data_IF_253376749669
#
_entry.id   IF_253376749669
#
_cell.length_a   1.000
_cell.length_b   1.000
_cell.length_c   1.000
_cell.angle_alpha   90.00
_cell.angle_beta   90.00
_cell.angle_gamma   90.00
#
_symmetry.space_group_name_H-M   'P 1'
#
loop_
_entity.id
_entity.type
_entity.pdbx_description
1 polymer ?
#
# COMPACT_ATOMS: atom_id res chain seq x y z
N UNK A 1 32.95 8.63 -21.37
CA UNK A 1 32.23 9.44 -21.35
C UNK A 1 31.05 10.09 -20.04
N UNK A 2 32.24 10.79 -19.29
CA UNK A 2 31.42 11.98 -18.28
C UNK A 2 30.14 12.20 -18.36
N UNK A 3 29.09 11.85 -17.74
CA UNK A 3 28.00 12.70 -17.22
C UNK A 3 27.92 13.28 -16.77
N UNK A 4 28.14 14.76 -17.30
CA UNK A 4 28.04 16.04 -16.22
C UNK A 4 26.48 16.20 -16.50
N UNK A 5 25.42 16.21 -16.01
CA UNK A 5 24.74 16.57 -15.56
C UNK A 5 24.48 18.28 -15.20
N UNK A 6 24.04 18.90 -16.42
CA UNK A 6 23.97 20.39 -15.90
C UNK A 6 23.26 20.60 -14.61
N UNK A 7 23.47 22.02 -13.96
CA UNK A 7 22.67 21.80 -13.25
C UNK A 7 20.72 21.90 -13.77
N UNK A 8 20.64 22.12 -14.82
CA UNK A 8 19.39 22.51 -15.49
C UNK A 8 18.75 21.36 -15.25
N UNK A 9 19.59 20.02 -16.11
CA UNK A 9 18.95 18.60 -15.36
C UNK A 9 18.51 18.18 -13.85
N UNK A 10 19.09 18.97 -12.97
CA UNK A 10 18.69 19.17 -11.74
C UNK A 10 17.54 18.70 -11.39
N UNK A 11 16.94 20.25 -12.15
CA UNK A 11 15.45 21.33 -11.57
C UNK A 11 14.92 20.81 -12.91
N UNK A 12 15.26 20.11 -13.85
CA UNK A 12 13.78 19.91 -14.67
C UNK A 12 12.70 19.02 -13.81
N UNK A 13 11.78 19.56 -14.00
CA UNK A 13 10.74 19.06 -13.26
C UNK A 13 9.97 17.76 -14.46
N UNK A 14 10.08 16.85 -13.73
CA UNK A 14 9.31 15.81 -14.86
C UNK A 14 7.93 15.63 -14.87
N UNK A 15 7.06 15.97 -15.47
CA UNK A 15 5.65 16.04 -15.17
C UNK A 15 5.01 15.00 -15.80
N UNK A 16 3.77 14.40 -15.20
CA UNK A 16 3.26 13.07 -15.95
C UNK A 16 2.00 13.72 -16.38
N UNK A 17 0.85 13.10 -17.55
CA UNK A 17 -0.45 13.78 -17.54
C UNK A 17 -1.36 13.48 -16.83
N UNK A 18 -1.25 12.79 -15.56
CA UNK A 18 -2.29 12.50 -14.26
C UNK A 18 -1.88 13.64 -13.40
N UNK A 19 -1.07 14.05 -13.43
CA UNK A 19 -0.30 15.25 -12.39
C UNK A 19 -1.39 16.46 -11.92
N UNK A 20 -2.44 16.93 -12.61
CA UNK A 20 -3.51 17.75 -12.37
C UNK A 20 -5.20 16.65 -11.45
N UNK A 21 -5.11 15.90 -12.03
CA UNK A 21 -6.24 15.00 -11.14
C UNK A 21 -5.74 14.71 -9.82
N UNK A 22 -4.18 13.85 -9.79
CA UNK A 22 -3.86 14.03 -8.12
C UNK A 22 -3.58 15.18 -7.43
N UNK A 23 -3.44 16.51 -8.11
CA UNK A 23 -3.03 17.43 -7.29
C UNK A 23 -4.57 18.17 -6.71
N UNK A 24 -5.53 17.93 -8.03
CA UNK A 24 -7.10 17.74 -6.95
C UNK A 24 -7.37 17.05 -5.88
N UNK A 25 -7.23 15.70 -5.79
CA UNK A 25 -7.40 14.58 -4.70
C UNK A 25 -6.33 15.26 -3.43
N UNK A 26 -5.61 15.72 -4.25
CA UNK A 26 -4.56 16.07 -2.67
C UNK A 26 -5.08 16.92 -2.30
N UNK A 27 -5.30 18.45 -2.57
CA UNK A 27 -6.45 19.77 -2.26
C UNK A 27 -7.11 18.70 -1.48
N UNK A 28 -8.27 18.32 -1.65
CA UNK A 28 -9.93 17.56 -1.50
C UNK A 28 -9.31 16.99 -0.24
N UNK A 29 -8.51 16.01 -0.37
CA UNK A 29 -8.34 14.72 0.29
C UNK A 29 -7.76 15.88 1.83
N UNK A 30 -7.13 17.36 1.51
CA UNK A 30 -6.24 17.87 2.47
C UNK A 30 -7.24 18.71 3.33
N UNK A 31 -7.92 19.44 2.52
CA UNK A 31 -8.87 20.15 2.56
C UNK A 31 -10.47 19.75 3.52
N UNK A 32 -10.58 18.19 3.04
CA UNK A 32 -11.32 17.25 4.05
C UNK A 32 -10.95 17.19 5.49
N UNK A 33 -9.58 16.87 5.52
CA UNK A 33 -8.94 16.17 6.28
C UNK A 33 -8.95 17.80 7.56
N UNK A 34 -8.53 19.03 7.51
CA UNK A 34 -8.39 20.25 7.87
C UNK A 34 -9.78 20.69 8.28
N UNK A 35 -10.80 20.72 8.04
CA UNK A 35 -12.34 20.82 8.03
C UNK A 35 -12.86 19.88 9.21
N UNK A 36 -12.30 18.55 9.26
CA UNK A 36 -12.45 17.36 10.41
C UNK A 36 -11.77 18.13 11.80
N UNK A 37 -10.53 18.87 12.13
CA UNK A 37 -9.97 18.93 12.72
C UNK A 37 -10.06 19.43 14.36
N UNK A 38 -11.07 20.36 13.94
CA UNK A 38 -12.03 20.70 15.37
C UNK A 38 -12.96 19.44 16.12
N UNK A 39 -13.17 18.25 15.14
CA UNK A 39 -14.02 17.62 15.52
C UNK A 39 -13.28 16.67 16.25
N UNK A 40 -11.68 16.27 15.69
CA UNK A 40 -11.40 14.90 15.73
C UNK A 40 -10.15 15.51 16.84
N UNK A 41 -9.62 16.59 17.18
CA UNK A 41 -9.03 17.16 18.31
C UNK A 41 -9.10 18.22 19.15
N UNK A 42 -8.92 18.58 19.87
CA UNK A 42 -9.08 19.21 21.09
C UNK A 42 -7.79 19.88 21.50
N UNK A 43 -8.17 21.22 21.90
CA UNK A 43 -7.11 22.09 23.19
C UNK A 43 -7.56 21.60 24.19
N UNK A 44 -6.52 21.66 25.55
CA UNK A 44 -6.85 21.35 26.55
C UNK A 44 -6.26 22.43 27.45
N UNK A 45 -7.57 23.15 28.81
CA UNK A 45 -7.25 24.04 29.41
C UNK A 45 -5.71 24.25 29.96
N UNK A 46 -5.02 24.87 30.27
CA UNK A 46 -3.73 25.78 30.95
C UNK A 46 -2.38 24.26 30.45
N UNK A 47 -2.58 23.49 29.01
CA UNK A 47 -1.58 23.14 28.33
C UNK A 47 -0.96 24.08 27.69
N UNK A 48 0.37 24.04 28.00
CA UNK A 48 1.75 24.11 26.55
C UNK A 48 1.34 24.26 25.35
N UNK A 49 1.29 25.92 24.70
CA UNK A 49 0.63 25.53 23.44
C UNK A 49 1.29 24.46 22.40
N UNK A 50 2.91 24.32 22.47
CA UNK A 50 3.37 23.07 21.68
C UNK A 50 3.03 21.86 22.04
N UNK A 51 2.30 21.44 22.76
CA UNK A 51 2.55 20.25 23.71
C UNK A 51 0.77 19.96 23.37
N UNK A 52 -0.17 20.67 23.14
CA UNK A 52 -1.33 20.92 22.74
C UNK A 52 -1.73 19.26 21.76
N UNK A 53 -2.56 18.67 21.60
CA UNK A 53 -3.03 17.51 20.86
C UNK A 53 -3.58 17.86 19.32
N UNK A 54 -3.93 19.37 19.33
CA UNK A 54 -4.13 19.79 18.41
C UNK A 54 -3.31 20.83 17.13
N UNK A 55 -2.15 20.74 17.83
CA UNK A 55 -1.41 22.01 17.46
C UNK A 55 -0.76 21.66 16.46
N UNK A 56 0.14 20.54 16.44
CA UNK A 56 1.04 19.95 15.40
C UNK A 56 0.07 19.28 13.96
N UNK A 57 -0.98 19.14 14.42
CA UNK A 57 -1.70 18.00 13.24
C UNK A 57 -2.61 19.41 12.48
N UNK A 58 -2.68 20.57 13.29
CA UNK A 58 -3.44 21.87 12.52
C UNK A 58 -2.51 22.29 11.63
N UNK A 59 -0.72 22.60 12.17
CA UNK A 59 0.34 23.29 11.35
C UNK A 59 0.51 22.51 9.94
N UNK A 60 0.73 20.84 10.25
CA UNK A 60 0.68 20.20 9.11
C UNK A 60 -0.13 19.97 7.87
N UNK A 61 -1.67 20.32 8.45
CA UNK A 61 -2.55 19.91 7.53
C UNK A 61 -2.84 21.48 7.22
N UNK A 62 -2.55 22.31 7.88
CA UNK A 62 -2.38 23.84 7.24
C UNK A 62 -1.70 23.81 6.15
N UNK A 63 -0.27 23.61 6.19
CA UNK A 63 0.77 23.37 5.51
C UNK A 63 0.78 22.68 4.15
N UNK A 64 0.05 21.86 4.38
CA UNK A 64 -0.47 20.31 3.31
C UNK A 64 -1.42 20.88 2.66
N UNK A 65 -2.51 21.52 3.29
CA UNK A 65 -3.61 21.95 2.34
C UNK A 65 -2.86 23.64 0.91
N UNK A 66 -1.93 24.33 2.14
CA UNK A 66 -1.31 25.63 1.07
C UNK A 66 -0.47 24.75 -0.08
N UNK A 67 0.39 23.82 0.58
CA UNK A 67 0.87 23.80 -0.78
C UNK A 67 0.81 22.52 -1.47
N UNK A 68 -0.84 21.79 -1.59
CA UNK A 68 -1.83 21.53 -2.39
C UNK A 68 -2.25 22.37 -3.38
N UNK A 69 -2.55 23.53 -2.40
CA UNK A 69 -3.17 24.61 -3.45
C UNK A 69 -1.92 24.71 -4.34
N UNK A 70 -0.68 25.28 -4.30
CA UNK A 70 0.19 26.00 -4.96
C UNK A 70 0.64 24.59 -5.83
N UNK A 71 0.85 23.28 -5.32
CA UNK A 71 0.90 22.56 -6.79
C UNK A 71 -0.04 22.44 -7.77
N UNK A 72 -1.35 22.79 -7.45
CA UNK A 72 -2.78 22.71 -8.24
C UNK A 72 -2.62 23.64 -8.98
N UNK A 73 -2.39 24.93 -8.83
CA UNK A 73 -2.21 26.29 -9.55
C UNK A 73 -1.10 26.22 -10.37
N UNK A 74 0.06 25.73 -9.69
CA UNK A 74 1.28 25.06 -10.65
C UNK A 74 1.13 23.65 -11.66
N UNK A 75 0.11 23.19 -11.63
CA UNK A 75 -0.16 22.22 -12.36
C UNK A 75 -1.46 23.01 -13.77
N UNK A 76 -2.18 23.59 -13.23
CA UNK A 76 -3.61 24.72 -14.01
C UNK A 76 -2.85 25.59 -14.80
N UNK A 77 -1.40 26.27 -14.38
CA UNK A 77 -0.66 27.13 -15.42
C UNK A 77 0.16 26.87 -16.30
N UNK A 78 0.15 25.39 -16.91
CA UNK A 78 1.18 24.32 -17.17
C UNK A 78 0.76 23.24 -18.00
N UNK A 79 1.77 23.31 -18.94
CA UNK A 79 1.22 22.66 -20.50
C UNK A 79 0.04 21.57 -20.34
N UNK A 80 -0.78 21.26 -20.99
CA UNK A 80 -1.33 19.85 -21.03
C UNK A 80 -0.86 18.89 -21.83
N UNK A 81 -0.48 17.52 -20.94
CA UNK A 81 -0.07 16.48 -21.49
C UNK A 81 -1.27 15.68 -21.77
N UNK A 82 -1.21 14.95 -22.98
CA UNK A 82 -1.88 13.80 -23.53
C UNK A 82 -2.01 12.78 -22.69
N UNK A 83 -3.17 11.74 -22.53
CA UNK A 83 -3.34 10.30 -21.80
C UNK A 83 -3.29 10.26 -20.47
N UNK A 84 -4.04 11.41 -19.97
CA UNK A 84 -4.41 11.78 -18.08
C UNK A 84 -5.16 10.18 -17.97
N UNK A 85 -6.23 10.39 -18.80
CA UNK A 85 -7.35 9.31 -18.29
C UNK A 85 -6.61 8.19 -18.47
N UNK A 86 -5.66 7.46 -19.49
CA UNK A 86 -4.67 6.41 -18.92
C UNK A 86 -3.88 6.23 -17.65
N UNK A 87 -3.74 7.31 -17.15
CA UNK A 87 -2.67 7.37 -16.40
C UNK A 87 -3.70 6.66 -15.20
N UNK A 88 -4.98 7.53 -15.37
CA UNK A 88 -6.04 7.56 -14.10
C UNK A 88 -6.50 6.37 -13.98
N UNK A 89 -6.28 5.76 -15.28
CA UNK A 89 -6.68 4.30 -15.08
C UNK A 89 -6.01 3.11 -14.73
N UNK A 90 -4.64 3.39 -14.84
CA UNK A 90 -3.49 2.56 -14.18
C UNK A 90 -3.27 2.71 -12.83
N UNK A 91 -3.67 3.86 -12.19
CA UNK A 91 -3.95 3.95 -10.76
C UNK A 91 -5.16 3.01 -10.26
N UNK A 92 -6.55 2.67 -11.28
CA UNK A 92 -7.48 2.05 -10.46
C UNK A 92 -7.33 0.86 -11.07
N UNK A 93 -6.70 0.31 -11.61
CA UNK A 93 -5.81 -1.08 -12.16
C UNK A 93 -5.01 -1.71 -11.17
N UNK A 94 -4.09 -0.50 -10.27
CA UNK A 94 -3.25 -0.72 -9.46
C UNK A 94 -3.94 -1.60 -8.16
N UNK A 95 -5.33 -1.11 -7.74
CA UNK A 95 -5.98 -1.34 -6.62
C UNK A 95 -6.37 -2.31 -6.43
N UNK A 96 -6.44 -3.70 -7.89
CA UNK A 96 -6.47 -5.19 -8.29
C UNK A 96 -5.50 -5.51 -6.97
N UNK A 97 -4.31 -4.94 -6.70
CA UNK A 97 -3.22 -5.88 -5.63
C UNK A 97 -3.76 -5.64 -4.34
N UNK A 98 -4.21 -4.30 -4.28
CA UNK A 98 -4.87 -4.34 -2.21
C UNK A 98 -5.97 -5.27 -2.48
N UNK A 99 -6.96 -5.33 -3.78
CA UNK A 99 -7.79 -6.77 -3.30
C UNK A 99 -7.55 -7.79 -3.42
N UNK A 100 -6.24 -8.65 -4.21
CA UNK A 100 -5.79 -9.49 -3.96
C UNK A 100 -5.34 -9.99 -2.02
N UNK A 101 -4.80 -9.12 -2.00
CA UNK A 101 -4.43 -8.88 -0.16
C UNK A 101 -5.72 -8.98 0.25
N UNK A 102 -6.82 -8.06 0.12
CA UNK A 102 -8.25 -8.19 1.26
C UNK A 102 -8.46 -9.48 0.89
N UNK A 103 -8.58 -10.41 -0.16
CA UNK A 103 -9.47 -11.83 -0.43
C UNK A 103 -8.07 -12.82 0.40
N UNK A 104 -7.15 -13.00 0.09
CA UNK A 104 -5.76 -13.83 0.51
C UNK A 104 -6.08 -13.34 2.59
N UNK A 105 -6.51 -12.55 2.94
CA UNK A 105 -6.60 -12.06 4.01
C UNK A 105 -7.71 -12.65 5.10
N UNK A 106 -8.80 -12.63 3.80
CA UNK A 106 -10.11 -13.02 4.26
C UNK A 106 -10.21 -14.87 4.57
N UNK A 107 -9.31 -15.59 3.15
CA UNK A 107 -9.13 -16.82 2.80
C UNK A 107 -8.19 -17.38 4.07
N UNK A 108 -7.64 -17.08 4.62
CA UNK A 108 -6.12 -17.56 5.39
C UNK A 108 -6.82 -18.21 6.33
N UNK A 109 -8.20 -17.62 7.51
CA UNK A 109 -8.48 -18.31 8.47
C UNK A 109 -9.46 -19.36 8.04
N UNK A 110 -9.77 -19.87 6.89
CA UNK A 110 -10.04 -21.24 6.55
C UNK A 110 -9.15 -21.95 5.67
N UNK A 111 -8.80 -21.80 4.86
CA UNK A 111 -7.90 -22.64 4.35
C UNK A 111 -6.33 -22.97 5.05
N UNK A 112 -6.09 -22.20 6.05
CA UNK A 112 -4.80 -22.49 6.43
C UNK A 112 -3.71 -21.05 5.93
N UNK A 113 -2.89 -20.99 6.56
CA UNK A 113 -1.53 -19.69 5.89
C UNK A 113 -0.95 -20.34 4.79
N UNK A 114 -0.48 -21.28 5.12
CA UNK A 114 0.53 -22.34 3.72
C UNK A 114 -0.19 -21.94 2.25
N UNK A 115 -1.56 -23.03 2.57
CA UNK A 115 -2.18 -23.39 1.33
C UNK A 115 -2.37 -22.08 0.40
N UNK A 116 -2.70 -20.95 1.26
CA UNK A 116 -3.34 -19.54 1.23
C UNK A 116 -1.73 -18.70 0.82
N UNK A 117 -1.53 -18.94 1.13
CA UNK A 117 0.24 -18.47 0.49
C UNK A 117 0.38 -19.17 -0.46
N UNK A 118 0.76 -20.20 -0.79
CA UNK A 118 0.83 -20.65 -1.91
C UNK A 118 0.42 -20.62 -3.20
N UNK A 119 -0.97 -20.35 -2.95
CA UNK A 119 -2.26 -20.28 -4.31
C UNK A 119 -2.18 -18.65 -4.45
N UNK A 120 -1.69 -17.84 -3.57
CA UNK A 120 -1.84 -16.54 -3.92
C UNK A 120 -0.64 -15.91 -4.23
N UNK A 121 0.58 -16.50 -3.75
CA UNK A 121 1.63 -16.72 -4.87
C UNK A 121 2.23 -16.91 -5.99
N UNK A 122 1.19 -18.00 -6.30
CA UNK A 122 1.16 -18.60 -7.52
C UNK A 122 0.42 -17.62 -8.75
N UNK A 123 -0.82 -17.11 -7.99
CA UNK A 123 -1.74 -16.38 -9.02
C UNK A 123 -1.20 -14.85 -8.77
N UNK A 124 -0.44 -14.63 -8.18
CA UNK A 124 -0.11 -13.32 -8.39
C UNK A 124 1.22 -13.70 -9.49
N UNK A 125 1.88 -14.25 -9.68
CA UNK A 125 2.96 -14.59 -10.19
C UNK A 125 2.53 -14.63 -11.66
N UNK A 126 1.40 -15.45 -11.94
CA UNK A 126 0.99 -15.74 -12.93
C UNK A 126 0.15 -14.26 -13.64
N UNK A 127 -0.23 -13.49 -12.88
CA UNK A 127 -1.31 -12.26 -13.12
C UNK A 127 -0.06 -11.16 -13.35
N UNK A 128 1.01 -11.41 -12.97
CA UNK A 128 2.59 -10.47 -13.53
C UNK A 128 2.54 -10.81 -14.81
N UNK A 129 2.21 -12.01 -15.19
CA UNK A 129 2.86 -12.19 -16.80
C UNK A 129 3.93 -13.33 -16.75
N UNK A 130 4.41 -13.34 -15.60
CA UNK A 130 5.71 -14.82 -15.45
C UNK A 130 4.84 -16.44 -15.71
N UNK A 131 5.44 -16.86 -16.12
CA UNK A 131 4.74 -18.44 -16.73
C UNK A 131 5.79 -19.57 -16.80
N UNK A 132 7.06 -18.78 -16.57
CA UNK A 132 7.77 -20.09 -17.00
C UNK A 132 8.15 -21.14 -15.70
N UNK A 133 7.99 -22.57 -15.76
CA UNK A 133 8.40 -23.17 -14.42
C UNK A 133 9.02 -22.94 -13.69
N UNK A 134 10.16 -22.55 -14.20
CA UNK A 134 11.62 -22.33 -13.01
C UNK A 134 10.68 -20.74 -11.96
N UNK A 135 10.38 -19.98 -12.60
CA UNK A 135 9.50 -18.84 -11.89
C UNK A 135 8.65 -19.41 -10.70
N UNK A 136 7.74 -20.74 -11.42
CA UNK A 136 6.73 -21.03 -10.42
C UNK A 136 7.24 -22.23 -9.46
N UNK A 137 8.19 -22.39 -9.72
CA UNK A 137 8.47 -23.40 -8.69
C UNK A 137 9.78 -22.64 -7.09
N UNK A 138 10.12 -21.62 -7.93
CA UNK A 138 10.83 -20.49 -7.30
C UNK A 138 9.60 -19.66 -6.66
N UNK A 139 8.39 -19.32 -6.95
CA UNK A 139 7.67 -18.67 -6.28
C UNK A 139 7.10 -19.69 -4.91
N UNK A 140 6.32 -20.75 -5.37
CA UNK A 140 6.24 -22.00 -4.39
C UNK A 140 7.18 -22.21 -3.37
N UNK A 141 8.70 -21.89 -3.25
CA UNK A 141 9.32 -22.12 -2.72
C UNK A 141 10.04 -20.43 -2.03
N UNK A 142 9.21 -19.84 -2.24
CA UNK A 142 9.48 -18.43 -1.58
C UNK A 142 8.29 -18.37 -0.75
N UNK A 143 7.33 -19.02 -1.23
CA UNK A 143 5.90 -18.82 -0.35
C UNK A 143 6.04 -19.93 0.81
N UNK A 144 6.66 -20.81 0.70
CA UNK A 144 7.10 -22.10 1.30
C UNK A 144 7.90 -21.32 2.38
N UNK A 145 8.81 -20.92 2.33
CA UNK A 145 10.14 -19.95 3.23
C UNK A 145 9.72 -19.12 4.11
N UNK A 146 8.39 -17.81 3.10
CA UNK A 146 8.11 -17.11 3.96
C UNK A 146 7.00 -17.57 5.18
N UNK A 147 6.21 -18.89 4.97
CA UNK A 147 5.60 -19.13 5.74
C UNK A 147 6.05 -20.32 7.19
N UNK A 148 7.51 -20.85 6.62
CA UNK A 148 8.19 -21.10 7.73
C UNK A 148 8.54 -19.96 8.68
N UNK A 149 9.38 -19.32 7.80
CA UNK A 149 9.52 -17.99 8.80
C UNK A 149 8.89 -17.28 9.82
N UNK A 150 7.44 -16.97 9.55
CA UNK A 150 6.59 -16.35 10.16
C UNK A 150 5.99 -17.17 11.04
N UNK A 151 5.70 -18.12 11.16
CA UNK A 151 5.33 -19.10 11.36
C UNK A 151 5.77 -19.99 12.53
N UNK A 152 7.04 -21.21 11.92
CA UNK A 152 7.45 -21.19 12.56
C UNK A 152 9.06 -20.76 13.42
N UNK A 153 9.86 -20.11 12.82
CA UNK A 153 10.69 -19.28 13.42
C UNK A 153 10.34 -17.88 14.24
N UNK A 154 9.51 -16.89 13.51
CA UNK A 154 9.16 -16.00 14.31
C UNK A 154 8.26 -15.92 15.14
N UNK A 155 7.17 -16.86 15.46
CA UNK A 155 5.97 -17.48 15.87
C UNK A 155 5.04 -16.38 15.79
N UNK A 156 4.67 -16.27 15.00
CA UNK A 156 3.59 -14.84 14.89
C UNK A 156 2.51 -15.83 14.93
N UNK A 157 1.64 -15.31 15.92
CA UNK A 157 0.09 -15.55 15.76
C UNK A 157 -1.00 -15.11 14.25
N UNK A 158 -0.70 -16.45 13.99
CA UNK A 158 -1.84 -16.40 12.48
C UNK A 158 -2.85 -17.19 12.55
N UNK A 159 -3.97 -17.32 12.35
CA UNK A 159 -5.55 -17.98 12.46
C UNK A 159 -4.74 -19.42 12.12
N UNK A 160 -4.99 -20.72 12.55
CA UNK A 160 -5.52 -21.86 12.12
C UNK A 160 -6.29 -21.93 10.78
N UNK A 161 -5.92 -22.09 9.63
CA UNK A 161 -6.75 -22.85 8.88
C UNK A 161 -8.12 -23.67 9.55
N UNK A 162 -9.37 -23.54 9.25
CA UNK A 162 -10.18 -24.71 9.45
C UNK A 162 -9.89 -26.25 9.00
N UNK A 163 -9.69 -25.80 7.62
CA UNK A 163 -9.40 -26.92 6.91
C UNK A 163 -8.40 -28.17 7.31
N UNK A 164 -7.69 -27.83 8.52
CA UNK A 164 -6.88 -28.23 8.89
C UNK A 164 -7.70 -29.43 10.26
N UNK A 165 -9.01 -28.96 10.71
CA UNK A 165 -9.23 -30.06 10.94
C UNK A 165 -10.12 -30.78 11.02
N UNK A 166 -9.76 -31.31 9.58
CA UNK A 166 -10.45 -32.61 8.91
C UNK A 166 -9.51 -33.08 8.38
N UNK A 167 -8.39 -33.32 8.62
CA UNK A 167 -7.10 -33.78 8.29
C UNK A 167 -6.47 -34.96 9.81
N UNK A 168 -5.93 -36.07 9.27
CA UNK A 168 -5.82 -37.13 10.51
C UNK A 168 -5.03 -36.86 11.38
N UNK A 169 -4.68 -37.09 12.60
CA UNK A 169 -4.66 -36.46 13.87
C UNK A 169 -2.86 -36.39 14.12
N UNK A 170 -2.26 -37.15 13.51
CA UNK A 170 -0.76 -36.62 13.08
C UNK A 170 -0.29 -35.44 11.89
N UNK A 171 -0.92 -35.36 11.11
CA UNK A 171 -1.14 -34.26 10.29
C UNK A 171 -1.28 -33.07 10.64
N UNK A 172 -2.59 -32.93 11.01
CA UNK A 172 -3.48 -32.37 12.02
C UNK A 172 -2.89 -31.10 12.88
N UNK A 173 -2.34 -32.07 13.64
CA UNK A 173 -0.89 -31.26 14.85
C UNK A 173 -0.19 -30.34 13.97
N UNK A 174 0.91 -31.39 13.00
CA UNK A 174 1.54 -30.43 12.40
C UNK A 174 1.49 -29.06 12.16
N UNK A 175 0.15 -29.27 10.92
CA UNK A 175 -0.64 -28.22 10.42
C UNK A 175 -0.66 -27.18 11.16
N UNK A 176 -1.54 -27.49 12.52
CA UNK A 176 -1.72 -26.28 13.11
C UNK A 176 -1.11 -25.99 13.71
N UNK A 177 0.50 -26.18 14.13
CA UNK A 177 1.97 -26.09 14.83
C UNK A 177 2.55 -25.16 13.96
N UNK A 178 2.75 -25.65 12.58
CA UNK A 178 3.59 -24.85 12.09
C UNK A 178 2.96 -24.23 10.81
N UNK A 179 1.61 -24.31 10.87
CA UNK A 179 1.50 -23.81 9.36
C UNK A 179 0.09 -22.88 9.90
#
# INVERSE_FOLDING_TARGET
MSRIKTLQALFKRYRRPGDIVFAWIALAVAVFLLSQIFAQTAYKPNGKLFAQPRFWPAVSLIGMTGFAAFHLLGSMLSERIEGRWTEVWLWVCSFEFAFWFVAYAAIVPWAGYLPSTIVFALLLTIRAGYRSRIILISATASAIGIVLLFKAFLQVKLPAGQVYEVLPDGLRQLMLTYF
#
